data_IF_014633523440
#
_entry.id   IF_014633523440
#
_cell.length_a   1.000
_cell.length_b   1.000
_cell.length_c   1.000
_cell.angle_alpha   90.00
_cell.angle_beta   90.00
_cell.angle_gamma   90.00
#
_symmetry.space_group_name_H-M   'P 1'
#
loop_
_entity.id
_entity.type
_entity.pdbx_description
1 polymer ?
#
# COMPACT_ATOMS: atom_id res chain seq x y z
N UNK A 1 -41.08 -57.43 -2.31
CA UNK A 1 -40.82 -55.73 -2.00
C UNK A 1 -39.78 -55.82 -1.22
N UNK A 2 -38.75 -54.77 -0.94
CA UNK A 2 -37.60 -54.96 -0.02
C UNK A 2 -37.87 -53.59 0.30
N UNK A 3 -37.38 -54.21 2.26
CA UNK A 3 -37.42 -53.03 3.15
C UNK A 3 -36.05 -53.53 3.77
N UNK A 4 -34.56 -52.76 3.62
CA UNK A 4 -33.67 -52.91 4.63
C UNK A 4 -33.56 -51.91 5.26
N UNK A 5 -33.93 -51.40 6.73
CA UNK A 5 -32.89 -50.54 7.50
C UNK A 5 -31.49 -49.66 6.97
N UNK A 6 -31.67 -48.16 6.66
CA UNK A 6 -30.67 -47.77 6.07
C UNK A 6 -30.40 -47.13 8.15
N UNK A 7 -28.94 -47.73 8.92
CA UNK A 7 -28.75 -47.42 10.03
C UNK A 7 -27.31 -46.09 9.61
N UNK A 8 -27.95 -45.15 10.05
CA UNK A 8 -27.17 -43.77 10.36
C UNK A 8 -26.22 -44.12 11.20
N UNK A 9 -25.03 -43.73 10.06
CA UNK A 9 -23.50 -44.02 10.23
C UNK A 9 -23.28 -42.80 11.46
N UNK A 10 -23.13 -42.60 12.73
CA UNK A 10 -22.45 -41.72 13.23
C UNK A 10 -20.87 -41.67 13.02
N UNK A 11 -20.76 -40.32 12.54
CA UNK A 11 -19.67 -39.71 12.40
C UNK A 11 -18.89 -39.08 13.79
N UNK A 12 -18.00 -39.71 14.01
CA UNK A 12 -17.31 -39.69 15.32
C UNK A 12 -16.03 -38.62 15.13
N UNK A 13 -16.32 -37.14 15.01
CA UNK A 13 -14.92 -36.42 14.96
C UNK A 13 -14.14 -36.36 15.96
N UNK A 14 -13.08 -37.55 15.51
CA UNK A 14 -11.58 -37.79 16.53
C UNK A 14 -11.07 -36.40 16.70
N UNK A 15 -11.22 -34.86 16.77
CA UNK A 15 -9.91 -34.21 16.78
C UNK A 15 -8.92 -34.34 18.32
N UNK A 16 -7.82 -34.64 18.12
CA UNK A 16 -7.17 -34.83 19.50
C UNK A 16 -7.06 -33.18 20.42
N UNK A 17 -8.41 -33.25 21.46
CA UNK A 17 -7.76 -32.30 22.15
C UNK A 17 -6.89 -31.17 22.38
N UNK A 18 -5.10 -31.64 22.60
CA UNK A 18 -4.37 -30.99 22.65
C UNK A 18 -3.70 -30.58 21.61
N UNK A 19 -4.40 -30.23 20.14
CA UNK A 19 -3.68 -29.71 19.22
C UNK A 19 -4.24 -28.16 19.24
N UNK A 20 -5.74 -28.17 19.19
CA UNK A 20 -6.99 -27.12 19.68
C UNK A 20 -6.26 -25.97 20.13
N UNK A 21 -5.85 -25.70 21.62
CA UNK A 21 -4.87 -24.82 22.17
C UNK A 21 -3.78 -23.97 21.01
N UNK A 22 -2.71 -25.17 20.85
CA UNK A 22 -1.58 -25.00 19.85
C UNK A 22 -1.86 -24.30 18.79
N UNK A 23 -2.47 -24.19 17.91
CA UNK A 23 -3.19 -24.32 16.95
C UNK A 23 -3.81 -22.96 16.87
N UNK A 24 -4.65 -22.66 17.77
CA UNK A 24 -5.11 -20.98 18.25
C UNK A 24 -4.45 -20.12 18.86
N UNK A 25 -3.27 -20.26 19.96
CA UNK A 25 -1.66 -19.76 20.09
C UNK A 25 -1.28 -19.23 18.65
N UNK A 26 -1.21 -20.45 17.84
CA UNK A 26 -0.33 -20.26 16.67
C UNK A 26 -1.21 -19.20 16.05
N UNK A 27 -2.25 -19.01 15.89
CA UNK A 27 -2.81 -18.59 14.86
C UNK A 27 -3.24 -16.53 15.39
N UNK A 28 -2.88 -16.39 16.94
CA UNK A 28 -2.22 -14.77 17.32
C UNK A 28 -1.43 -14.41 17.39
N UNK A 29 -0.27 -15.24 17.25
CA UNK A 29 1.25 -14.96 16.65
C UNK A 29 1.35 -14.33 15.24
N UNK A 30 0.13 -14.64 14.45
CA UNK A 30 0.25 -14.26 12.80
C UNK A 30 -0.36 -13.21 12.32
N UNK A 31 -0.96 -12.55 13.56
CA UNK A 31 -1.98 -11.36 13.40
C UNK A 31 -1.24 -10.39 13.02
N UNK A 32 -0.05 -9.83 13.39
CA UNK A 32 0.53 -8.70 13.43
C UNK A 32 1.47 -7.81 12.55
N UNK A 33 2.07 -8.45 11.91
CA UNK A 33 2.97 -8.30 10.87
C UNK A 33 2.61 -7.01 10.02
N UNK A 34 2.02 -5.95 10.25
CA UNK A 34 1.92 -4.74 9.65
C UNK A 34 3.49 -3.80 9.50
N UNK A 35 4.31 -4.30 8.13
CA UNK A 35 5.73 -3.76 7.67
C UNK A 35 5.25 -2.61 6.55
N UNK A 36 5.65 -1.33 7.46
CA UNK A 36 5.36 0.05 6.93
C UNK A 36 6.46 -0.39 5.86
N UNK A 37 6.19 0.27 4.20
CA UNK A 37 6.75 -0.12 2.96
C UNK A 37 7.63 1.32 3.50
N UNK A 38 8.61 1.04 2.73
CA UNK A 38 9.83 1.95 2.69
C UNK A 38 9.28 3.27 1.84
N UNK A 39 9.88 3.99 1.04
CA UNK A 39 9.74 4.48 0.53
C UNK A 39 10.05 4.17 -0.90
N UNK A 40 9.91 3.80 -1.96
CA UNK A 40 10.34 3.43 -2.89
C UNK A 40 10.43 4.28 -4.21
N UNK A 41 11.71 4.13 -4.74
CA UNK A 41 12.55 5.05 -5.47
C UNK A 41 11.54 4.23 -7.06
N UNK A 42 11.71 5.13 -7.84
CA UNK A 42 10.71 4.77 -9.34
C UNK A 42 11.83 5.27 -10.52
N UNK A 43 11.95 4.59 -11.35
CA UNK A 43 12.64 5.32 -12.43
C UNK A 43 11.57 6.94 -13.55
N UNK A 44 12.27 7.51 -14.86
CA UNK A 44 11.78 8.66 -14.85
C UNK A 44 10.91 7.87 -15.76
N UNK A 45 10.74 7.14 -16.85
CA UNK A 45 10.06 6.36 -17.83
C UNK A 45 8.57 5.84 -16.64
N UNK A 46 8.97 5.31 -15.31
CA UNK A 46 7.64 4.61 -14.70
C UNK A 46 7.15 5.76 -14.43
N UNK A 47 7.57 7.12 -13.97
CA UNK A 47 6.90 8.55 -13.25
C UNK A 47 5.93 9.07 -14.79
N UNK A 48 6.46 8.83 -15.91
CA UNK A 48 5.44 9.38 -16.87
C UNK A 48 5.01 8.46 -17.35
N UNK A 49 4.76 7.01 -16.89
CA UNK A 49 3.61 5.89 -17.49
C UNK A 49 3.06 5.76 -16.40
N UNK A 50 3.24 6.90 -15.54
CA UNK A 50 2.08 6.32 -14.22
C UNK A 50 0.96 7.79 -14.36
N UNK A 51 1.76 9.14 -14.68
CA UNK A 51 1.42 10.62 -15.29
C UNK A 51 0.32 10.20 -16.21
N UNK A 52 0.39 9.39 -17.03
CA UNK A 52 -0.53 8.58 -18.04
C UNK A 52 -1.54 8.34 -18.08
N UNK A 53 -1.49 7.21 -17.00
CA UNK A 53 -2.08 6.51 -16.94
C UNK A 53 -2.96 6.16 -15.86
N UNK A 54 -2.34 6.91 -14.55
CA UNK A 54 -3.44 6.80 -13.64
C UNK A 54 -3.52 8.34 -13.08
N UNK A 55 -4.71 8.78 -13.00
CA UNK A 55 -5.05 10.14 -12.83
C UNK A 55 -5.20 10.79 -11.40
N UNK A 56 -4.84 9.87 -10.67
CA UNK A 56 -4.95 10.36 -8.94
C UNK A 56 -3.12 10.41 -8.64
N UNK A 57 -1.91 9.96 -9.82
CA UNK A 57 -0.91 10.65 -8.90
C UNK A 57 -0.39 11.70 -8.95
N UNK A 58 0.19 12.62 -8.06
CA UNK A 58 0.63 13.21 -7.81
C UNK A 58 2.03 13.46 -7.64
N UNK A 59 2.37 14.31 -8.82
CA UNK A 59 3.88 15.00 -8.94
C UNK A 59 4.10 16.12 -7.96
N UNK A 60 5.37 15.61 -7.13
CA UNK A 60 5.36 17.02 -6.27
C UNK A 60 7.03 17.22 -6.95
N UNK A 61 7.67 18.59 -6.80
CA UNK A 61 8.37 19.17 -6.69
C UNK A 61 9.26 19.79 -5.60
N UNK A 62 9.66 19.11 -5.31
CA UNK A 62 10.57 19.90 -3.80
C UNK A 62 11.64 20.95 -3.62
N UNK A 63 12.26 21.85 -4.63
CA UNK A 63 13.02 22.87 -4.72
C UNK A 63 12.08 24.41 -4.40
N UNK A 64 12.92 25.34 -4.68
CA UNK A 64 12.19 26.41 -4.13
C UNK A 64 11.57 26.69 -5.68
N UNK A 65 10.70 27.84 -5.37
CA UNK A 65 10.30 28.29 -6.74
C UNK A 65 10.71 28.76 -7.32
N UNK A 66 12.04 29.20 -7.71
CA UNK A 66 12.58 29.81 -8.74
C UNK A 66 13.59 28.63 -9.45
N UNK A 67 13.89 28.07 -8.70
CA UNK A 67 14.16 26.74 -9.47
C UNK A 67 13.09 26.09 -10.19
N UNK A 68 11.47 25.84 -9.72
CA UNK A 68 10.76 25.38 -10.18
C UNK A 68 10.40 25.83 -11.26
N UNK A 69 10.02 27.30 -11.18
CA UNK A 69 9.95 28.19 -12.50
C UNK A 69 10.63 28.06 -14.02
N UNK A 70 11.94 27.85 -13.36
CA UNK A 70 13.16 27.34 -14.27
C UNK A 70 12.89 26.47 -15.22
N UNK A 71 12.77 25.38 -14.44
CA UNK A 71 12.26 23.88 -15.20
C UNK A 71 11.67 23.07 -14.37
N UNK A 72 10.20 22.30 -14.26
CA UNK A 72 10.04 21.31 -14.12
C UNK A 72 8.91 20.50 -14.99
N UNK A 73 8.55 19.43 -14.67
CA UNK A 73 7.74 18.12 -14.86
C UNK A 73 6.56 18.64 -15.43
N UNK A 74 6.14 18.80 -16.67
CA UNK A 74 4.68 19.65 -16.89
C UNK A 74 3.59 18.56 -16.01
N UNK A 75 2.74 19.43 -15.15
CA UNK A 75 1.81 18.91 -14.70
C UNK A 75 1.91 18.23 -13.05
N UNK A 76 3.20 18.75 -13.17
CA UNK A 76 3.69 18.58 -11.40
C UNK A 76 3.53 19.42 -10.37
N UNK A 77 3.46 19.76 -9.13
CA UNK A 77 3.42 20.73 -8.15
C UNK A 77 4.43 21.19 -7.66
N UNK A 78 4.51 22.35 -7.33
CA UNK A 78 5.46 23.03 -6.28
C UNK A 78 5.57 23.04 -4.92
N UNK A 79 5.81 22.36 -4.15
CA UNK A 79 5.79 22.39 -2.57
C UNK A 79 7.22 22.51 -1.97
N UNK A 80 8.10 23.62 -1.95
CA UNK A 80 9.36 23.78 -1.59
C UNK A 80 9.48 23.09 -0.28
N UNK A 81 10.21 22.20 0.30
CA UNK A 81 10.26 21.62 1.25
C UNK A 81 9.84 21.81 2.55
N UNK A 82 10.87 23.05 2.74
CA UNK A 82 10.55 24.12 3.68
C UNK A 82 8.82 24.56 4.24
N UNK A 83 7.97 24.05 2.75
CA UNK A 83 6.44 24.77 3.07
C UNK A 83 5.60 23.28 3.61
N UNK A 84 6.42 22.20 3.40
CA UNK A 84 5.67 20.62 3.25
C UNK A 84 4.98 20.02 4.25
N UNK A 85 5.06 20.49 5.41
CA UNK A 85 4.31 20.53 6.45
C UNK A 85 3.18 21.60 6.91
N UNK A 86 3.17 22.94 6.27
CA UNK A 86 2.44 23.38 6.23
C UNK A 86 1.45 23.78 5.06
N UNK A 87 1.77 22.89 4.17
CA UNK A 87 1.16 23.05 2.85
C UNK A 87 -0.39 22.36 2.64
N UNK A 88 -1.29 23.34 2.13
CA UNK A 88 -2.57 22.83 1.69
C UNK A 88 -2.70 22.21 0.18
N UNK A 89 -1.69 22.00 -0.01
CA UNK A 89 -1.85 21.58 -1.79
C UNK A 89 -1.68 20.18 -1.78
N UNK A 90 -1.17 19.36 -0.31
CA UNK A 90 -1.24 17.95 -0.66
C UNK A 90 -3.09 17.25 -0.60
N UNK A 91 -2.80 16.35 -1.07
CA UNK A 91 -4.03 15.47 -1.01
C UNK A 91 -4.66 15.06 0.56
N UNK A 92 -6.02 15.05 0.84
CA UNK A 92 -6.71 14.72 1.68
C UNK A 92 -6.45 13.27 1.92
N UNK A 93 -6.75 12.38 0.95
CA UNK A 93 -6.75 11.29 1.01
C UNK A 93 -5.12 10.64 1.07
N UNK A 94 -4.74 9.60 2.12
CA UNK A 94 -3.16 9.26 1.85
C UNK A 94 -3.30 8.05 1.52
N UNK A 95 -4.18 7.52 0.62
CA UNK A 95 -4.31 6.35 -0.63
C UNK A 95 -3.32 6.96 -1.98
N UNK A 96 -3.68 8.55 -1.84
CA UNK A 96 -3.34 8.95 -3.01
C UNK A 96 -1.63 8.87 -3.52
N UNK A 97 -1.30 7.96 -4.06
CA UNK A 97 0.07 8.45 -4.59
C UNK A 97 0.75 9.41 -5.02
N UNK A 98 1.63 9.50 -4.40
CA UNK A 98 2.56 10.71 -4.12
C UNK A 98 4.36 10.43 -4.27
N UNK A 99 4.55 10.82 -5.88
CA UNK A 99 5.84 11.17 -6.34
C UNK A 99 6.63 12.07 -5.74
N UNK A 100 7.48 11.83 -5.14
CA UNK A 100 8.48 13.46 -4.94
C UNK A 100 10.06 13.42 -5.69
N UNK A 101 9.91 14.36 -6.18
CA UNK A 101 11.13 14.76 -7.14
C UNK A 101 11.66 16.19 -6.53
N UNK A 102 13.06 16.35 -6.54
CA UNK A 102 14.02 17.11 -6.72
C UNK A 102 14.84 17.59 -8.29
N UNK A 103 16.35 18.13 -7.55
CA UNK A 103 16.91 18.19 -8.69
C UNK A 103 17.59 16.69 -9.47
N UNK A 104 17.44 15.88 -8.45
CA UNK A 104 18.16 14.43 -8.15
C UNK A 104 19.52 13.98 -7.51
N UNK A 105 20.16 13.40 -7.49
CA UNK A 105 21.28 12.96 -6.98
C UNK A 105 22.21 12.05 -8.15
N UNK A 106 23.50 12.50 -8.45
CA UNK A 106 24.38 12.17 -9.28
C UNK A 106 24.70 10.53 -8.92
#
# INVERSE_FOLDING_TARGET
MMTRPYRAARAASLLPGGFIPFLSLLMLFFSSQVFGQGVQDITAPEVKNMMENDPRVVVINALSKIEYDGLHITGSINIPVINFRTSKLLPVDKSTPLILYCMGQD
#
